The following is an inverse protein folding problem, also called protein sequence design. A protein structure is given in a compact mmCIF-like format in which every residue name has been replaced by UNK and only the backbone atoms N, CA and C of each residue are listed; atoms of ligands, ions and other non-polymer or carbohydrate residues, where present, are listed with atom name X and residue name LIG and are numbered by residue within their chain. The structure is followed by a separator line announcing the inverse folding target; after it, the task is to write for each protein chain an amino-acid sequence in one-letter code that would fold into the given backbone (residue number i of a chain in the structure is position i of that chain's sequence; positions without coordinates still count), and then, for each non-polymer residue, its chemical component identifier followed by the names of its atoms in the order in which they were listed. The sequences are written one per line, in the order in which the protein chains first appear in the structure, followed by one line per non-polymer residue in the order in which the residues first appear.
data_IF_135589434514
#
_entry.id   IF_135589434514
#
_cell.length_a   1.000
_cell.length_b   1.000
_cell.length_c   1.000
_cell.angle_alpha   90.00
_cell.angle_beta   90.00
_cell.angle_gamma   90.00
#
_symmetry.space_group_name_H-M   'P 1'
#
loop_
_entity.id
_entity.type
_entity.pdbx_description
1 polymer ?
#
# COMPACT_ATOMS: atom_id res chain seq x y z
N UNK A 1 17.31 -7.32 2.76
CA UNK A 1 16.42 -7.29 1.06
C UNK A 1 17.86 -7.28 0.21
N UNK A 2 17.14 -8.15 -0.92
CA UNK A 2 18.40 -8.51 -1.77
C UNK A 2 18.07 -7.78 -3.45
N UNK A 3 18.80 -7.54 -3.77
CA UNK A 3 18.62 -6.25 -5.42
C UNK A 3 18.17 -6.91 -5.85
N UNK A 4 17.67 -8.03 -6.39
CA UNK A 4 16.30 -9.04 -7.20
C UNK A 4 14.92 -8.50 -6.11
N UNK A 5 15.01 -8.46 -4.65
CA UNK A 5 13.98 -8.13 -4.30
C UNK A 5 13.53 -6.38 -4.74
N UNK A 6 14.24 -5.27 -4.38
CA UNK A 6 13.95 -4.04 -4.44
C UNK A 6 13.36 -3.71 -6.31
N UNK A 7 14.04 -4.78 -7.10
CA UNK A 7 13.28 -4.39 -8.99
C UNK A 7 11.89 -4.78 -8.76
N UNK A 8 11.62 -6.21 -7.69
CA UNK A 8 9.96 -6.02 -8.10
C UNK A 8 9.18 -5.55 -7.06
N UNK A 9 9.64 -4.69 -6.50
CA UNK A 9 8.57 -3.94 -4.99
C UNK A 9 8.41 -2.56 -6.07
N UNK A 10 7.05 -2.29 -5.64
CA UNK A 10 6.69 -0.93 -6.23
C UNK A 10 6.17 -0.12 -4.68
N UNK A 11 6.58 1.42 -4.11
CA UNK A 11 6.04 1.86 -3.61
C UNK A 11 4.88 2.37 -3.87
N UNK A 12 4.22 2.47 -2.62
CA UNK A 12 2.74 3.65 -2.84
C UNK A 12 2.36 4.62 -1.84
N UNK A 13 2.23 6.34 -2.50
CA UNK A 13 2.05 7.04 -1.49
C UNK A 13 0.83 7.05 -0.85
N UNK A 14 -0.30 6.13 -1.52
CA UNK A 14 -1.35 6.62 -1.04
C UNK A 14 -2.32 5.11 -1.60
N UNK A 15 -3.60 4.94 -1.15
CA UNK A 15 -4.19 3.73 -1.35
C UNK A 15 -4.72 3.71 -3.01
N UNK A 16 -4.27 2.55 -3.91
CA UNK A 16 -4.10 2.43 -5.51
C UNK A 16 -4.71 1.39 -5.86
N UNK A 17 -5.64 1.00 -7.00
CA UNK A 17 -6.04 -0.42 -7.10
C UNK A 17 -4.33 -1.62 -7.10
N UNK A 18 -4.50 -2.10 -6.15
CA UNK A 18 -3.07 -2.76 -5.98
C UNK A 18 -3.30 -4.31 -6.48
N UNK A 19 -4.47 -4.56 -7.21
CA UNK A 19 -4.88 -5.79 -7.81
C UNK A 19 -4.07 -5.32 -9.77
N UNK A 20 -3.92 -4.14 -10.17
CA UNK A 20 -3.49 -3.80 -10.87
C UNK A 20 -1.66 -4.31 -10.78
N UNK A 21 -1.05 -3.81 -9.56
CA UNK A 21 -0.06 -4.09 -9.61
C UNK A 21 0.66 -5.77 -9.19
N UNK A 22 -0.16 -6.54 -8.39
CA UNK A 22 -0.14 -7.86 -8.82
C UNK A 22 0.01 -8.57 -9.88
N UNK A 23 -1.10 -8.22 -10.77
CA UNK A 23 -1.49 -8.18 -12.02
C UNK A 23 0.01 -8.69 -12.89
N UNK A 24 0.62 -7.00 -12.41
CA UNK A 24 1.98 -6.88 -13.05
C UNK A 24 3.08 -7.91 -12.99
N UNK A 25 3.21 -8.88 -11.57
CA UNK A 25 4.01 -9.32 -11.04
C UNK A 25 4.94 -8.53 -9.87
N UNK A 26 4.21 -7.57 -9.81
CA UNK A 26 4.56 -6.60 -9.06
C UNK A 26 4.46 -6.67 -7.56
N UNK A 27 5.32 -6.33 -6.35
CA UNK A 27 4.33 -6.60 -4.75
C UNK A 27 4.72 -5.08 -4.38
N UNK A 28 3.34 -4.63 -4.05
CA UNK A 28 3.38 -3.44 -3.62
C UNK A 28 3.72 -3.60 -2.52
N UNK A 29 4.06 -1.87 -2.06
CA UNK A 29 4.91 -1.50 -0.84
C UNK A 29 4.06 -0.44 0.02
N UNK A 30 3.32 -0.20 0.74
CA UNK A 30 2.79 0.87 1.79
C UNK A 30 3.70 1.78 2.25
N UNK A 31 4.02 3.10 1.69
CA UNK A 31 5.36 3.77 2.11
C UNK A 31 4.48 4.34 3.21
N UNK A 32 3.30 4.62 3.62
CA UNK A 32 2.75 5.30 4.60
C UNK A 32 3.60 4.33 6.38
N UNK A 33 2.86 2.60 5.94
CA UNK A 33 2.87 2.24 7.05
C UNK A 33 4.62 1.67 7.32
N UNK A 34 5.43 1.97 5.76
CA UNK A 34 6.37 1.99 6.68
C UNK A 34 7.40 2.84 7.34
N UNK A 35 6.33 4.22 7.06
CA UNK A 35 7.43 5.14 7.60
C UNK A 35 6.66 5.36 8.99
N UNK A 36 5.35 4.75 9.48
CA UNK A 36 4.62 5.45 10.87
C UNK A 36 5.50 3.97 11.74
N UNK A 37 5.86 3.35 11.15
CA UNK A 37 6.64 1.80 11.79
C UNK A 37 8.04 1.95 11.98
N UNK A 38 8.65 2.95 11.59
CA UNK A 38 10.03 3.52 11.97
C UNK A 38 10.64 3.99 12.99
N UNK A 39 11.56 2.98 13.69
CA UNK A 39 12.36 3.83 14.58
C UNK A 39 12.57 4.83 14.92
N UNK A 40 12.76 5.28 13.94
CA UNK A 40 13.43 7.08 13.98
C UNK A 40 12.68 8.01 12.99
N UNK A 41 11.91 8.38 13.16
CA UNK A 41 10.90 9.21 12.33
C UNK A 41 11.49 10.55 11.87
N UNK A 42 12.23 11.16 13.13
CA UNK A 42 12.45 12.21 13.59
C UNK A 42 13.79 12.16 12.16
N UNK A 43 14.76 11.77 12.23
CA UNK A 43 15.69 11.50 11.05
C UNK A 43 15.45 11.65 10.30
N UNK A 44 14.31 10.53 10.04
CA UNK A 44 14.43 10.52 8.00
C UNK A 44 13.23 11.84 7.35
N UNK A 45 12.49 12.67 8.71
CA UNK A 45 12.61 13.94 8.08
C UNK A 45 13.43 15.12 8.21
N UNK A 46 14.20 14.91 9.04
CA UNK A 46 15.77 16.05 8.52
C UNK A 46 16.22 15.20 7.35
N UNK A 47 16.26 14.28 6.96
CA UNK A 47 16.95 13.50 5.81
C UNK A 47 16.29 14.06 4.46
N UNK A 48 15.27 14.25 4.36
CA UNK A 48 14.23 14.77 3.39
C UNK A 48 14.56 16.42 3.30
N UNK A 49 14.44 17.04 4.69
CA UNK A 49 15.07 18.41 4.03
C UNK A 49 15.95 18.90 4.28
N UNK A 50 17.32 18.21 4.33
CA UNK A 50 18.44 17.95 3.79
C UNK A 50 18.67 17.55 2.47
N UNK A 51 17.65 16.86 1.94
CA UNK A 51 17.37 16.43 0.31
C UNK A 51 16.48 17.54 -0.56
N UNK A 52 16.06 18.70 0.13
CA UNK A 52 15.50 19.84 -0.13
C UNK A 52 14.08 20.09 0.07
N UNK A 53 13.88 19.27 0.96
CA UNK A 53 12.17 19.67 0.80
C UNK A 53 12.26 20.71 1.97
N UNK A 54 11.06 21.91 1.74
CA UNK A 54 10.92 23.30 2.86
C UNK A 54 10.35 22.46 3.89
N UNK A 55 11.33 23.40 5.20
CA UNK A 55 10.39 22.57 6.70
C UNK A 55 8.36 23.05 6.61
N UNK A 56 8.48 23.72 5.47
CA UNK A 56 7.16 23.75 5.87
C UNK A 56 6.25 22.99 5.15
N UNK A 57 6.84 22.00 4.72
CA UNK A 57 5.77 20.55 3.90
C UNK A 57 5.82 20.12 4.68
N UNK A 58 4.64 18.64 4.96
CA UNK A 58 4.51 18.10 5.58
C UNK A 58 5.20 16.81 6.15
N UNK A 59 5.42 16.60 7.51
CA UNK A 59 6.36 15.75 7.48
C UNK A 59 5.82 14.45 7.13
N UNK A 60 4.81 13.99 7.00
CA UNK A 60 4.53 12.50 6.47
C UNK A 60 5.19 12.23 4.75
N UNK A 61 5.29 13.23 3.98
CA UNK A 61 5.29 13.45 2.83
C UNK A 61 7.34 13.32 3.12
N UNK A 62 7.61 13.93 3.43
CA UNK A 62 8.96 14.09 4.05
C UNK A 62 9.74 12.59 4.33
N UNK A 63 9.37 12.08 5.22
CA UNK A 63 9.18 10.40 5.95
C UNK A 63 8.90 9.36 4.62
N UNK A 64 7.92 9.66 3.42
CA UNK A 64 7.80 8.69 2.85
C UNK A 64 8.59 8.55 1.80
N UNK A 65 9.60 10.04 1.17
CA UNK A 65 10.89 10.27 0.73
C UNK A 65 11.52 9.40 1.27
N UNK A 66 11.79 9.46 2.35
CA UNK A 66 12.90 8.95 3.42
C UNK A 66 12.78 7.52 3.45
N UNK A 67 11.63 7.01 3.39
CA UNK A 67 11.46 5.23 3.06
C UNK A 67 11.99 5.06 1.75
N UNK A 68 11.57 6.02 0.49
CA UNK A 68 11.83 5.50 -0.49
C UNK A 68 13.30 5.14 -0.55
N UNK A 69 14.44 6.28 0.07
CA UNK A 69 15.63 6.14 -0.39
C UNK A 69 16.51 5.14 0.27
N UNK A 70 15.63 5.40 1.72
CA UNK A 70 16.64 4.63 2.31
C UNK A 70 16.32 2.65 2.11
N UNK A 71 14.91 2.45 1.44
CA UNK A 71 14.85 0.79 0.80
C UNK A 71 15.53 0.63 -0.36
N UNK A 72 15.94 2.04 -0.78
CA UNK A 72 16.46 1.82 -2.72
C UNK A 72 15.12 1.36 -3.18
N UNK A 73 14.28 1.67 -2.94
CA UNK A 73 12.78 1.45 -3.84
C UNK A 73 13.34 2.06 -5.44
N UNK A 74 13.21 1.40 -6.47
CA UNK A 74 13.70 2.09 -7.92
C UNK A 74 12.24 2.33 -8.70
N UNK A 75 11.00 1.93 -7.78
CA UNK A 75 9.65 2.55 -8.93
C UNK A 75 8.71 2.63 -7.39
N UNK A 76 7.45 3.61 -7.47
CA UNK A 76 7.16 4.62 -6.86
C UNK A 76 5.80 5.07 -8.17
N UNK A 77 4.50 4.51 -7.61
CA UNK A 77 3.23 4.60 -7.49
C UNK A 77 3.09 5.67 -7.11
N UNK A 78 2.67 7.02 -7.59
CA UNK A 78 2.45 8.40 -6.90
C UNK A 78 1.35 8.96 -7.27
N UNK A 79 0.16 9.04 -6.09
CA UNK A 79 -0.87 9.76 -6.12
C UNK A 79 -0.88 11.74 -6.16
N UNK A 80 -0.57 11.65 -7.68
CA UNK A 80 -0.74 13.04 -7.68
C UNK A 80 -1.92 13.90 -7.93
N UNK A 81 -2.89 13.05 -8.03
CA UNK A 81 -4.60 14.20 -7.71
C UNK A 81 -5.62 13.30 -7.00
N UNK A 82 -6.34 14.24 -6.82
CA UNK A 82 -7.42 13.27 -5.90
C UNK A 82 -6.86 12.96 -4.29
N UNK A 83 -5.65 13.59 -3.74
CA UNK A 83 -4.85 12.92 -2.61
C UNK A 83 -4.12 14.59 -1.88
N UNK A 84 -2.87 14.03 -1.44
CA UNK A 84 -2.18 15.16 -0.85
C UNK A 84 -1.64 15.80 -2.06
N UNK A 85 -1.42 17.15 -2.01
CA UNK A 85 -1.11 18.20 -3.58
C UNK A 85 1.04 18.10 -3.13
N UNK A 86 0.87 17.98 -1.89
CA UNK A 86 2.44 17.66 -1.20
C UNK A 86 3.28 16.58 -2.07
N UNK A 87 2.63 15.45 -2.21
CA UNK A 87 2.89 14.51 -3.82
C UNK A 87 3.72 14.90 -4.26
N UNK A 88 3.12 15.81 -5.41
CA UNK A 88 3.60 16.66 -6.52
C UNK A 88 5.39 16.50 -6.55
N UNK A 89 5.44 17.32 -5.59
CA UNK A 89 6.81 17.81 -4.43
C UNK A 89 7.84 17.06 -4.44
N UNK A 90 7.03 15.81 -3.56
CA UNK A 90 7.73 14.13 -3.57
C UNK A 90 8.09 13.77 -4.86
N UNK A 91 7.27 13.30 -5.78
CA UNK A 91 7.47 12.88 -7.38
C UNK A 91 8.49 13.62 -8.12
N UNK A 92 8.86 14.97 -7.98
CA UNK A 92 9.59 15.55 -8.67
C UNK A 92 11.30 15.33 -7.78
N UNK A 93 10.97 15.28 -7.09
CA UNK A 93 12.42 14.94 -5.97
C UNK A 93 13.12 13.16 -5.63
N UNK A 94 11.71 12.76 -6.13
CA UNK A 94 12.28 11.15 -6.56
C UNK A 94 12.92 10.69 -7.78
N UNK A 95 12.19 11.28 -9.17
CA UNK A 95 12.70 11.27 -9.91
C UNK A 95 13.82 12.12 -10.64
N UNK A 96 14.39 12.84 -9.52
CA UNK A 96 15.57 13.82 -9.85
C UNK A 96 16.59 12.31 -8.94
N UNK A 97 16.28 11.85 -7.98
CA UNK A 97 16.89 10.74 -7.54
C UNK A 97 17.02 9.18 -8.43
N UNK A 98 16.47 9.30 -9.92
CA UNK A 98 16.28 8.47 -10.50
C UNK A 98 15.42 7.40 -10.21
N UNK A 99 14.51 7.25 -9.55
CA UNK A 99 13.10 6.72 -8.88
C UNK A 99 12.56 6.87 -10.08
N UNK A 100 11.59 5.72 -10.47
CA UNK A 100 10.75 5.60 -11.96
C UNK A 100 9.47 6.13 -10.61
N UNK A 101 8.73 7.05 -10.94
CA UNK A 101 7.68 7.34 -10.72
C UNK A 101 6.80 7.40 -11.86
N UNK A 102 5.35 6.74 -11.53
CA UNK A 102 4.37 6.26 -12.06
C UNK A 102 3.27 7.30 -11.46
N UNK A 103 2.81 8.15 -11.72
CA UNK A 103 1.52 9.37 -11.34
C UNK A 103 0.44 8.09 -11.65
N UNK A 104 -0.61 8.34 -10.59
CA UNK A 104 -1.81 8.09 -10.15
C UNK A 104 -2.80 9.28 -10.14
N UNK A 105 -3.66 9.16 -10.85
CA UNK A 105 -4.71 10.36 -10.34
C UNK A 105 -5.89 10.01 -10.10
N UNK A 106 -6.27 10.10 -9.01
CA UNK A 106 -8.54 10.31 -9.05
C UNK A 106 -8.65 11.41 -9.63
N UNK A 107 -10.18 10.83 -10.57
CA UNK A 107 -10.74 12.10 -11.11
C UNK A 107 -11.64 13.15 -9.85
N UNK A 108 -10.87 14.40 -10.10
CA UNK A 108 -11.79 15.37 -8.82
C UNK A 108 -13.14 15.58 -9.17
N UNK A 109 -13.79 15.37 -10.50
CA UNK A 109 -15.45 15.39 -10.95
C UNK A 109 -16.05 14.52 -10.48
N UNK A 110 -15.20 13.39 -10.03
CA UNK A 110 -15.81 11.40 -9.59
C UNK A 110 -15.97 10.94 -11.06
N UNK A 111 -15.79 10.92 -12.21
CA UNK A 111 -16.13 10.70 -13.32
C UNK A 111 -15.61 8.99 -13.45
N UNK A 112 -16.96 8.31 -13.39
CA UNK A 112 -16.55 7.02 -13.94
C UNK A 112 -16.00 6.77 -15.09
N UNK A 113 -15.87 7.11 -16.42
CA UNK A 113 -15.19 7.07 -17.55
C UNK A 113 -13.88 7.71 -17.16
N UNK A 114 -13.36 8.84 -16.89
CA UNK A 114 -12.04 9.59 -16.01
C UNK A 114 -11.68 8.35 -15.05
N UNK A 115 -12.22 7.73 -14.60
CA UNK A 115 -11.67 7.05 -13.59
C UNK A 115 -11.14 5.63 -14.50
N UNK A 116 -11.83 5.24 -15.21
CA UNK A 116 -11.52 3.71 -15.81
C UNK A 116 -10.68 4.22 -16.87
N UNK A 117 -10.29 5.38 -17.92
CA UNK A 117 -9.55 6.03 -18.34
C UNK A 117 -7.70 5.70 -18.07
N UNK A 118 -8.27 6.31 -16.35
CA UNK A 118 -6.64 6.28 -15.85
C UNK A 118 -6.30 4.95 -15.21
N UNK A 119 -7.43 4.05 -14.98
CA UNK A 119 -7.03 2.70 -14.48
C UNK A 119 -6.29 1.49 -15.78
N UNK A 120 -7.07 2.48 -17.06
CA UNK A 120 -6.41 1.21 -18.39
C UNK A 120 -4.86 2.33 -18.53
N UNK A 121 -4.88 3.57 -18.04
CA UNK A 121 -3.15 3.82 -18.08
C UNK A 121 -2.75 3.22 -17.29
N UNK A 122 -2.57 2.68 -16.20
CA UNK A 122 -1.84 2.42 -14.90
C UNK A 122 -1.16 0.84 -15.29
N UNK A 123 -2.82 0.37 -16.12
CA UNK A 123 -2.54 -0.97 -16.73
C UNK A 123 -1.54 -1.22 -17.58
N UNK A 124 -1.98 -0.37 -18.76
CA UNK A 124 -0.81 -0.35 -19.54
C UNK A 124 0.63 -0.12 -19.30
N UNK A 125 1.03 1.09 -18.36
CA UNK A 125 2.10 1.48 -17.78
C UNK A 125 2.97 0.73 -16.88
N UNK A 126 2.21 -0.32 -16.36
CA UNK A 126 2.44 -1.47 -15.93
C UNK A 126 2.55 -2.85 -16.65
N UNK A 127 2.34 -3.13 -18.09
CA UNK A 127 2.07 -3.80 -18.90
C UNK A 127 1.31 -5.17 -18.29
N UNK A 128 -0.02 -4.95 -17.93
CA UNK A 128 -0.78 -6.19 -17.49
C UNK A 128 -1.89 -6.27 -18.48
N UNK A 129 -2.88 -7.00 -18.04
CA UNK A 129 -4.40 -8.06 -18.67
C UNK A 129 -5.11 -7.46 -17.73
N UNK A 130 -6.78 -6.98 -18.24
CA UNK A 130 -7.89 -6.86 -17.44
C UNK A 130 -8.06 -8.72 -16.96
N UNK A 131 -7.63 -9.78 -17.87
CA UNK A 131 -7.79 -11.19 -17.34
C UNK A 131 -7.40 -11.25 -16.10
N UNK A 132 -5.53 -10.89 -16.22
CA UNK A 132 -5.29 -10.64 -14.78
C UNK A 132 -5.41 -10.03 -13.94
N UNK A 133 -5.90 -8.83 -13.84
CA UNK A 133 -6.05 -8.25 -13.07
C UNK A 133 -7.79 -8.62 -12.30
N UNK A 134 -8.52 -9.24 -13.11
CA UNK A 134 -9.58 -9.78 -12.05
C UNK A 134 -9.73 -10.75 -11.66
N UNK A 135 -8.44 -11.96 -12.10
CA UNK A 135 -7.65 -13.23 -11.52
C UNK A 135 -7.62 -12.61 -10.01
N UNK A 136 -6.52 -11.64 -9.97
CA UNK A 136 -5.65 -10.92 -8.44
C UNK A 136 -6.83 -10.43 -8.00
N UNK A 137 -8.04 -10.21 -8.32
CA UNK A 137 -8.93 -9.10 -7.45
C UNK A 137 -10.13 -10.34 -6.70
N UNK A 138 -10.11 -11.40 -7.54
CA UNK A 138 -10.91 -12.63 -6.81
C UNK A 138 -10.26 -13.29 -5.84
N UNK A 139 -8.88 -13.29 -6.01
CA UNK A 139 -7.69 -13.86 -4.79
C UNK A 139 -7.83 -12.63 -4.07
N UNK A 140 -7.58 -11.36 -3.89
CA UNK A 140 -7.27 -10.36 -2.75
C UNK A 140 -8.56 -10.38 -2.10
N UNK A 141 -9.75 -10.62 -3.21
CA UNK A 141 -11.51 -10.49 -2.39
C UNK A 141 -11.37 -11.51 -1.09
N UNK A 142 -10.99 -13.12 -1.36
CA UNK A 142 -11.07 -13.83 -0.40
C UNK A 142 -10.31 -13.59 0.47
N UNK A 143 -9.46 -12.82 0.76
CA UNK A 143 -8.91 -12.13 2.02
C UNK A 143 -9.30 -11.05 2.58
N UNK A 144 -10.10 -10.33 1.68
CA UNK A 144 -10.81 -9.10 2.15
C UNK A 144 -12.08 -9.57 2.84
N UNK A 145 -12.60 -10.72 2.17
CA UNK A 145 -14.15 -11.18 2.78
C UNK A 145 -13.29 -11.91 4.59
N UNK A 146 -12.34 -12.37 5.08
CA UNK A 146 -11.86 -12.57 5.82
C UNK A 146 -11.69 -11.57 7.25
N UNK A 147 -11.07 -10.46 6.41
CA UNK A 147 -10.57 -8.99 7.15
C UNK A 147 -12.36 -8.68 8.26
N UNK A 148 -13.09 -8.75 6.81
CA UNK A 148 -14.76 -8.19 7.11
C UNK A 148 -15.49 -8.90 8.27
N UNK A 149 -14.98 -10.14 8.45
CA UNK A 149 -15.64 -10.94 9.78
C UNK A 149 -14.29 -10.80 10.86
N UNK A 150 -13.16 -10.81 10.51
CA UNK A 150 -12.62 -10.20 11.65
C UNK A 150 -13.50 -8.79 12.50
N UNK A 151 -13.31 -7.71 11.34
CA UNK A 151 -13.88 -6.22 11.97
C UNK A 151 -15.54 -6.52 12.57
N UNK A 152 -15.95 -7.46 12.29
CA UNK A 152 -17.66 -8.10 12.59
C UNK A 152 -17.37 -8.58 13.80
N UNK A 153 -16.18 -9.23 14.29
CA UNK A 153 -16.01 -10.41 15.27
C UNK A 153 -15.57 -9.36 17.07
N UNK A 154 -15.01 -8.20 16.07
CA UNK A 154 -14.47 -6.78 16.86
C UNK A 154 -15.61 -5.76 17.62
N UNK A 155 -16.63 -5.49 16.58
CA UNK A 155 -17.63 -4.35 16.97
C UNK A 155 -18.73 -4.81 17.78
N UNK A 156 -19.12 -6.46 16.98
CA UNK A 156 -20.54 -7.34 17.16
C UNK A 156 -20.16 -8.33 18.57
N UNK A 157 -18.86 -8.95 18.33
CA UNK A 157 -18.85 -9.75 19.58
C UNK A 157 -18.19 -9.65 20.59
N UNK A 158 -17.35 -8.56 20.34
CA UNK A 158 -16.11 -8.14 21.34
C UNK A 158 -15.18 -9.14 21.69
N UNK A 159 -14.89 -9.93 20.60
CA UNK A 159 -13.69 -11.09 20.74
C UNK A 159 -12.40 -10.79 20.61
N UNK A 160 -11.85 -9.58 19.37
CA UNK A 160 -11.10 -8.98 18.76
C UNK A 160 -10.72 -7.88 19.20
N UNK A 161 -9.48 -7.20 19.66
CA UNK A 161 -9.23 -6.24 20.34
C UNK A 161 -9.16 -5.01 19.29
N UNK A 162 -9.42 -3.58 19.54
CA UNK A 162 -9.80 -2.80 18.46
C UNK A 162 -8.08 -2.53 17.83
N UNK A 163 -6.99 -2.96 18.67
CA UNK A 163 -5.72 -2.99 17.98
C UNK A 163 -5.43 -3.87 16.90
N UNK A 164 -5.35 -5.25 17.67
CA UNK A 164 -5.44 -5.74 16.39
C UNK A 164 -6.60 -6.20 14.89
N UNK A 165 -7.78 -5.71 15.01
CA UNK A 165 -8.14 -5.33 14.08
C UNK A 165 -7.75 -4.43 13.59
N UNK A 166 -7.35 -3.31 13.64
CA UNK A 166 -6.97 -2.32 13.77
C UNK A 166 -5.26 -2.36 12.44
N UNK A 167 -4.55 -3.06 13.00
CA UNK A 167 -3.02 -3.91 12.66
C UNK A 167 -3.84 -4.33 11.40
N UNK A 168 -4.67 -5.20 11.26
CA UNK A 168 -5.05 -6.09 9.92
C UNK A 168 -5.67 -5.57 9.10
N UNK A 169 -5.95 -4.61 9.10
CA UNK A 169 -7.03 -3.37 7.98
C UNK A 169 -6.27 -2.81 7.23
N UNK A 170 -5.38 -1.87 8.40
CA UNK A 170 -4.18 -1.19 7.50
C UNK A 170 -3.32 -1.93 6.94
N UNK A 171 -2.90 -3.20 7.37
CA UNK A 171 -1.95 -3.85 6.42
C UNK A 171 -2.65 -4.14 5.03
N UNK A 172 -4.01 -4.40 5.37
CA UNK A 172 -4.36 -4.48 3.51
C UNK A 172 -4.41 -3.84 2.47
N UNK A 173 -3.54 -2.68 2.73
CA UNK A 173 -3.23 -1.70 1.34
C UNK A 173 -2.00 -2.06 0.87
N UNK A 174 -1.72 -3.39 1.09
CA UNK A 174 -0.55 -3.81 0.39
C UNK A 174 -0.30 -5.27 0.39
N UNK A 175 -1.12 -5.75 1.88
CA UNK A 175 -1.28 -7.04 2.00
C UNK A 175 0.05 -7.68 2.68
N UNK A 176 0.87 -6.68 2.70
CA UNK A 176 2.67 -6.75 3.41
C UNK A 176 3.50 -7.19 2.31
N UNK A 177 3.30 -6.89 1.18
CA UNK A 177 3.97 -7.37 -0.14
C UNK A 177 3.71 -9.00 -0.54
N UNK A 178 2.81 -9.56 0.37
CA UNK A 178 2.89 -10.96 0.37
C UNK A 178 1.27 -11.30 0.55
N UNK A 179 0.11 -11.40 -0.14
CA UNK A 179 -1.25 -12.23 0.04
C UNK A 179 -1.20 -13.01 1.06
N UNK A 180 -0.29 -14.35 0.70
CA UNK A 180 -0.73 -15.50 1.09
C UNK A 180 0.20 -15.81 2.40
N UNK A 181 1.21 -14.90 2.61
CA UNK A 181 1.58 -14.81 4.09
C UNK A 181 0.90 -13.95 4.75
N UNK A 182 0.46 -13.03 4.16
CA UNK A 182 -0.46 -12.43 5.32
C UNK A 182 -1.74 -13.32 5.85
N UNK A 183 -2.25 -13.86 4.43
CA UNK A 183 -3.58 -14.92 5.20
C UNK A 183 -2.94 -16.12 5.70
N UNK A 184 -1.57 -16.49 5.66
CA UNK A 184 -1.06 -17.23 6.90
C UNK A 184 -0.88 -16.91 8.25
N UNK A 185 -0.62 -15.72 8.22
CA UNK A 185 -0.33 -14.72 9.61
C UNK A 185 -1.68 -14.38 10.16
N UNK A 186 -2.79 -14.39 9.56
CA UNK A 186 -4.18 -14.74 10.29
C UNK A 186 -4.16 -15.67 10.53
N UNK A 187 -4.41 -16.95 9.83
CA UNK A 187 -4.74 -18.04 10.86
C UNK A 187 -3.69 -18.73 11.84
N UNK A 188 -2.68 -17.72 11.70
CA UNK A 188 -1.91 -18.25 13.18
C UNK A 188 -2.58 -17.26 14.20
N UNK A 189 -3.16 -16.22 14.08
CA UNK A 189 -3.29 -15.62 15.09
C UNK A 189 -4.77 -15.84 15.31
N UNK A 190 -5.75 -16.59 14.81
CA UNK A 190 -7.41 -17.00 15.26
C UNK A 190 -7.02 -18.29 16.09
N UNK A 191 -5.96 -19.19 16.60
CA UNK A 191 -5.75 -20.04 17.53
C UNK A 191 -6.31 -19.80 19.07
N UNK A 192 -5.59 -18.32 18.52
CA UNK A 192 -5.88 -17.54 20.36
C UNK A 192 -7.54 -17.42 20.77
N UNK A 193 -8.03 -17.34 19.99
CA UNK A 193 -9.93 -17.18 20.25
C UNK A 193 -10.84 -18.40 20.59
N UNK A 194 -9.89 -19.45 20.34
CA UNK A 194 -10.70 -21.33 20.55
C UNK A 194 -10.99 -21.89 18.96
N UNK A 195 -11.27 -23.16 19.28
CA UNK A 195 -11.74 -24.12 18.34
C UNK A 195 -13.06 -23.62 17.47
N UNK A 196 -14.12 -22.77 18.12
CA UNK A 196 -15.50 -22.84 17.78
C UNK A 196 -14.95 -21.87 17.00
N UNK A 197 -14.41 -20.89 17.12
CA UNK A 197 -13.97 -19.72 16.11
C UNK A 197 -13.36 -19.88 14.86
N UNK A 198 -12.58 -21.11 15.30
CA UNK A 198 -12.23 -21.93 13.47
C UNK A 198 -12.63 -22.18 12.83
N UNK A 199 -14.05 -22.83 13.22
CA UNK A 199 -15.23 -23.30 12.45
C UNK A 199 -16.08 -22.56 11.91
N UNK A 200 -16.11 -20.99 12.41
CA UNK A 200 -16.96 -20.27 11.60
C UNK A 200 -16.41 -19.11 10.58
N UNK A 201 -15.23 -19.09 10.39
CA UNK A 201 -14.15 -18.57 9.73
C UNK A 201 -13.33 -19.36 9.02
N UNK A 202 -13.55 -20.78 8.63
CA UNK A 202 -12.86 -21.51 7.48
C UNK A 202 -13.26 -21.58 6.07
#
# INVERSE_FOLDING_TARGET
MSDHDTLTMVGLTSTVPIEIVYASGLKPVDLNNLFICADDTERMVGQAESAGFSHNICAWIKGIYSVVVNRDLKRVIAVTGGDCSNTIALAELLERRGVNVIPFEYPRNRSKSDLAAELDRLRNTLSTSWDKIKTETLRLNRIRKKLLELDRLTYEENLITGFENHTFLVSSSDFKSDPDMFLRSWMIFLPRYGTEFRDRIG
#
